data_IF_570196110084
#
_entry.id   IF_570196110084
#
_cell.length_a   1.000
_cell.length_b   1.000
_cell.length_c   1.000
_cell.angle_alpha   90.00
_cell.angle_beta   90.00
_cell.angle_gamma   90.00
#
_symmetry.space_group_name_H-M   'P 1'
#
loop_
_entity.id
_entity.type
_entity.pdbx_description
1 polymer ?
#
# COMPACT_ATOMS: atom_id res chain seq x y z
N UNK A 1 25.28 -0.99 68.59
CA UNK A 1 26.11 -0.41 67.16
C UNK A 1 24.55 -0.79 66.35
N UNK A 2 24.30 0.24 65.77
CA UNK A 2 23.15 0.21 65.04
C UNK A 2 23.89 0.35 63.60
N UNK A 3 22.82 -0.44 62.97
CA UNK A 3 23.18 -0.72 61.45
C UNK A 3 22.49 0.16 60.67
N UNK A 4 23.67 1.27 59.96
CA UNK A 4 23.13 2.10 58.74
C UNK A 4 22.56 0.97 57.93
N UNK A 5 21.86 1.57 57.36
CA UNK A 5 20.81 0.97 56.19
C UNK A 5 21.53 1.81 55.10
N UNK A 6 22.17 1.52 53.89
CA UNK A 6 22.50 2.41 53.11
C UNK A 6 21.58 2.19 51.55
N UNK A 7 20.43 2.57 51.75
CA UNK A 7 19.65 3.34 50.55
C UNK A 7 20.46 4.02 49.78
N UNK A 8 20.59 3.33 49.00
CA UNK A 8 20.70 4.23 47.35
C UNK A 8 21.89 3.36 46.30
N UNK A 9 21.29 2.31 46.10
CA UNK A 9 21.20 1.90 45.02
C UNK A 9 20.02 1.27 43.82
N UNK A 10 19.31 0.53 44.52
CA UNK A 10 18.29 0.24 43.37
C UNK A 10 17.14 1.39 43.08
N UNK A 11 17.26 2.41 43.32
CA UNK A 11 16.56 3.80 43.16
C UNK A 11 17.24 4.17 41.36
N UNK A 12 18.36 4.08 42.04
CA UNK A 12 19.03 4.49 40.34
C UNK A 12 18.74 3.48 38.90
N UNK A 13 19.18 2.19 39.24
CA UNK A 13 18.46 1.23 38.65
C UNK A 13 17.11 1.73 37.83
N UNK A 14 16.34 2.24 38.82
CA UNK A 14 14.53 1.68 38.36
C UNK A 14 14.46 3.16 37.54
N UNK A 15 15.26 4.00 38.41
CA UNK A 15 15.05 5.48 37.27
C UNK A 15 16.00 5.31 35.46
N UNK A 16 16.90 4.61 35.88
CA UNK A 16 17.53 4.69 34.67
C UNK A 16 16.67 3.51 33.60
N UNK A 17 15.72 2.77 34.76
CA UNK A 17 15.09 1.86 33.53
C UNK A 17 13.95 2.42 32.78
N UNK A 18 13.23 3.28 33.87
CA UNK A 18 11.88 4.28 33.29
C UNK A 18 12.70 5.24 32.41
N UNK A 19 13.51 5.57 32.58
CA UNK A 19 14.17 6.48 31.20
C UNK A 19 14.55 6.23 29.96
N UNK A 20 14.54 4.95 29.78
CA UNK A 20 14.59 4.18 28.79
C UNK A 20 13.57 3.98 28.24
N UNK A 21 12.89 3.26 28.87
CA UNK A 21 11.39 3.06 28.63
C UNK A 21 10.44 4.62 27.73
N UNK A 22 10.57 5.75 28.57
CA UNK A 22 10.10 6.68 28.18
C UNK A 22 10.70 7.09 26.74
N UNK A 23 11.85 7.48 26.67
CA UNK A 23 12.44 7.22 25.19
C UNK A 23 11.99 6.70 24.50
N UNK A 24 12.15 5.12 24.66
CA UNK A 24 11.62 4.32 23.60
C UNK A 24 9.83 4.73 23.02
N UNK A 25 9.31 5.16 23.78
CA UNK A 25 7.94 5.61 23.88
C UNK A 25 7.84 6.79 23.09
N UNK A 26 8.56 7.83 23.31
CA UNK A 26 8.94 9.08 22.94
C UNK A 26 8.79 9.22 21.15
N UNK A 27 10.02 8.06 20.65
CA UNK A 27 10.42 8.02 19.58
C UNK A 27 9.62 7.59 19.07
N UNK A 28 8.68 6.05 19.26
CA UNK A 28 7.86 5.45 18.25
C UNK A 28 6.57 6.56 18.10
N UNK A 29 6.22 7.46 19.36
CA UNK A 29 5.26 8.43 18.77
C UNK A 29 5.57 9.32 18.04
N UNK A 30 7.18 9.82 18.16
CA UNK A 30 7.80 11.13 16.96
C UNK A 30 7.51 10.36 15.49
N UNK A 31 7.73 9.19 14.88
CA UNK A 31 8.12 8.63 14.48
C UNK A 31 6.23 8.88 13.68
N UNK A 32 5.62 8.57 14.24
CA UNK A 32 4.08 8.92 13.79
C UNK A 32 3.80 10.26 13.42
N UNK A 33 4.17 11.31 14.43
CA UNK A 33 3.85 12.65 13.68
C UNK A 33 4.25 12.87 12.61
N UNK A 34 5.44 12.43 12.42
CA UNK A 34 6.31 12.95 11.60
C UNK A 34 5.46 13.03 9.93
N UNK A 35 4.81 11.86 9.94
CA UNK A 35 4.01 11.46 8.47
C UNK A 35 2.52 12.75 8.76
N UNK A 36 2.56 12.76 9.66
CA UNK A 36 1.54 14.55 9.45
C UNK A 36 1.51 15.44 8.96
N UNK A 37 2.88 15.65 9.11
CA UNK A 37 3.40 16.49 8.14
C UNK A 37 3.58 17.21 6.92
N UNK A 38 3.97 15.74 6.16
CA UNK A 38 3.92 15.26 4.81
C UNK A 38 2.63 15.50 4.06
N UNK A 39 1.52 15.53 4.47
CA UNK A 39 0.37 15.67 4.43
C UNK A 39 -0.23 16.68 3.80
N UNK A 40 0.54 17.70 5.07
CA UNK A 40 -0.02 19.47 4.41
C UNK A 40 0.83 19.49 3.47
N UNK A 41 1.58 19.66 2.84
CA UNK A 41 2.32 19.44 1.88
C UNK A 41 1.83 19.29 0.22
N UNK A 42 1.05 18.19 0.38
CA UNK A 42 0.48 17.40 -0.72
C UNK A 42 -0.99 18.01 -1.08
N UNK A 43 -2.02 18.71 0.14
CA UNK A 43 -3.47 18.60 0.57
C UNK A 43 -3.34 21.00 0.05
N UNK A 44 -3.15 21.03 -0.99
CA UNK A 44 -4.10 22.53 -1.46
C UNK A 44 -5.24 22.20 -1.51
N UNK A 45 -6.28 22.88 -1.67
CA UNK A 45 -7.55 22.08 -1.73
C UNK A 45 -7.97 23.08 -3.46
N UNK A 46 -7.81 22.17 -4.64
CA UNK A 46 -7.95 22.27 -5.76
C UNK A 46 -9.28 21.75 -6.04
N UNK A 47 -10.02 22.85 -6.05
CA UNK A 47 -11.48 22.75 -6.44
C UNK A 47 -10.87 22.97 -7.59
N UNK A 48 -11.35 21.86 -8.83
CA UNK A 48 -11.22 21.48 -10.20
C UNK A 48 -12.64 21.10 -10.52
N UNK A 49 -13.58 21.47 -11.31
CA UNK A 49 -14.84 21.06 -12.04
C UNK A 49 -14.42 20.25 -12.61
N UNK A 50 -15.63 18.93 -12.21
CA UNK A 50 -16.57 18.29 -13.05
C UNK A 50 -17.10 18.68 -14.16
N UNK A 51 -16.69 18.87 -15.55
CA UNK A 51 -17.47 19.00 -16.53
C UNK A 51 -17.69 18.52 -17.37
N UNK A 52 -19.42 17.99 -16.93
CA UNK A 52 -19.89 16.90 -17.96
C UNK A 52 -19.87 17.18 -19.02
N UNK A 53 -19.95 16.10 -20.12
CA UNK A 53 -21.01 16.32 -21.69
C UNK A 53 -21.23 14.76 -22.13
N UNK A 54 -22.23 14.48 -22.29
CA UNK A 54 -22.20 13.42 -23.06
C UNK A 54 -22.36 13.34 -24.08
N UNK A 55 -22.30 12.30 -25.08
CA UNK A 55 -23.34 11.01 -25.35
C UNK A 55 -22.77 9.75 -26.11
N UNK A 56 -23.77 8.45 -26.48
CA UNK A 56 -22.95 7.68 -27.33
C UNK A 56 -23.47 7.16 -28.68
N UNK A 57 -21.77 6.67 -29.11
CA UNK A 57 -22.08 5.77 -30.35
C UNK A 57 -21.98 4.20 -30.18
N UNK A 58 -22.30 3.15 -30.63
CA UNK A 58 -22.35 1.80 -30.53
C UNK A 58 -22.53 1.56 -32.02
N UNK A 59 -21.28 0.40 -32.00
CA UNK A 59 -21.73 -0.58 -33.03
C UNK A 59 -21.57 -2.16 -32.43
N UNK A 60 -22.61 -3.31 -32.25
CA UNK A 60 -22.45 -4.51 -31.76
C UNK A 60 -21.97 -5.07 -33.30
N UNK A 61 -22.34 -6.67 -32.62
CA UNK A 61 -21.49 -7.71 -31.50
C UNK A 61 -20.54 -8.92 -32.03
N UNK A 62 -19.51 -9.03 -31.03
CA UNK A 62 -19.00 -10.51 -31.28
C UNK A 62 -18.30 -11.20 -29.59
N UNK A 63 -19.54 -12.31 -29.65
CA UNK A 63 -19.34 -12.90 -28.65
C UNK A 63 -18.61 -13.44 -27.38
N UNK A 64 -19.12 -13.48 -26.40
CA UNK A 64 -18.98 -13.60 -25.05
C UNK A 64 -17.05 -14.09 -24.54
N UNK A 65 -16.46 -13.76 -24.03
CA UNK A 65 -16.93 -13.68 -22.18
C UNK A 65 -16.40 -12.35 -21.49
N UNK A 66 -16.98 -11.84 -20.25
CA UNK A 66 -16.96 -10.78 -20.03
C UNK A 66 -16.49 -10.48 -18.92
N UNK A 67 -16.21 -9.11 -17.89
CA UNK A 67 -16.22 -7.82 -18.65
C UNK A 67 -14.67 -7.24 -18.53
N UNK A 68 -14.18 -6.29 -19.92
CA UNK A 68 -13.05 -5.54 -19.65
C UNK A 68 -13.56 -4.40 -19.35
N UNK A 69 -12.92 -3.00 -18.03
CA UNK A 69 -12.89 -2.17 -17.88
C UNK A 69 -12.11 -0.87 -18.66
N UNK A 70 -12.15 0.06 -18.36
CA UNK A 70 -11.71 1.34 -19.90
C UNK A 70 -9.72 1.35 -19.58
N UNK A 71 -9.43 1.18 -20.74
CA UNK A 71 -8.03 1.76 -20.99
C UNK A 71 -7.50 2.49 -21.13
N UNK A 72 -6.32 3.26 -20.21
CA UNK A 72 -6.09 4.41 -20.29
C UNK A 72 -5.00 4.99 -21.06
N UNK A 73 -5.01 5.88 -21.97
CA UNK A 73 -4.40 5.80 -22.96
C UNK A 73 -2.66 6.10 -22.56
N UNK A 74 -2.04 4.95 -23.58
CA UNK A 74 -0.69 5.10 -22.85
C UNK A 74 0.07 6.12 -23.45
N UNK A 75 1.00 6.96 -21.98
CA UNK A 75 2.18 7.87 -22.26
C UNK A 75 3.01 6.98 -22.48
N UNK A 76 3.85 7.21 -23.55
CA UNK A 76 5.05 6.34 -24.00
C UNK A 76 6.16 7.37 -22.88
N UNK A 77 6.37 6.94 -21.34
CA UNK A 77 7.47 6.96 -20.78
C UNK A 77 8.63 5.86 -21.38
N UNK A 78 9.91 6.53 -22.14
CA UNK A 78 10.69 5.94 -21.73
C UNK A 78 11.36 5.55 -21.26
N UNK A 79 11.96 4.21 -20.80
CA UNK A 79 12.58 3.63 -20.00
C UNK A 79 12.29 2.25 -19.74
N UNK A 80 12.98 1.34 -19.76
CA UNK A 80 13.41 0.24 -20.38
C UNK A 80 12.35 -0.47 -20.32
N UNK A 81 11.88 -1.45 -21.23
CA UNK A 81 11.01 -2.42 -21.28
C UNK A 81 10.65 -3.20 -20.04
N UNK A 82 10.20 -3.40 -19.05
CA UNK A 82 9.90 -3.74 -17.66
C UNK A 82 8.34 -4.75 -18.39
N UNK A 83 8.30 -6.32 -18.31
CA UNK A 83 7.03 -6.55 -18.80
C UNK A 83 6.09 -6.33 -17.81
N UNK A 84 5.51 -5.50 -17.45
CA UNK A 84 4.42 -5.27 -16.67
C UNK A 84 3.34 -6.35 -16.94
N UNK A 85 2.42 -6.67 -16.13
CA UNK A 85 1.17 -7.55 -16.34
C UNK A 85 0.12 -6.49 -14.89
N UNK A 86 -1.07 -7.23 -15.90
CA UNK A 86 -2.71 -6.94 -14.92
C UNK A 86 -2.83 -7.75 -14.69
N UNK A 87 -3.60 -7.99 -13.06
CA UNK A 87 -4.27 -8.88 -12.64
C UNK A 87 -5.46 -8.11 -11.90
N UNK A 88 -6.41 -8.96 -12.48
CA UNK A 88 -8.15 -8.52 -12.21
C UNK A 88 -9.05 -9.15 -11.19
N UNK A 89 -9.60 -8.61 -10.29
CA UNK A 89 -10.35 -9.57 -9.36
C UNK A 89 -11.42 -8.80 -9.10
N UNK A 90 -12.54 -9.42 -8.57
CA UNK A 90 -13.82 -8.60 -8.16
C UNK A 90 -13.95 -7.33 -7.47
N UNK A 91 -12.52 -7.19 -6.38
CA UNK A 91 -12.42 -5.87 -5.59
C UNK A 91 -11.53 -5.06 -6.05
N UNK A 92 -10.86 -5.23 -7.80
CA UNK A 92 -10.11 -4.19 -8.02
C UNK A 92 -9.16 -5.35 -8.93
N UNK A 93 -8.16 -4.14 -10.27
CA UNK A 93 -7.47 -4.34 -10.75
C UNK A 93 -5.71 -4.41 -9.80
N UNK A 94 -4.96 -5.06 -10.05
CA UNK A 94 -3.62 -4.44 -9.75
C UNK A 94 -2.34 -4.65 -10.97
N UNK A 95 -1.80 -3.66 -11.73
CA UNK A 95 -0.95 -4.24 -12.32
C UNK A 95 0.63 -3.99 -11.43
N UNK A 96 1.60 -5.15 -11.97
CA UNK A 96 2.54 -5.02 -11.35
C UNK A 96 3.99 -5.28 -12.80
N UNK A 97 5.35 -5.17 -12.17
CA UNK A 97 6.19 -5.60 -13.09
C UNK A 97 7.43 -6.16 -11.77
N UNK A 98 8.14 -6.97 -12.31
CA UNK A 98 9.86 -7.25 -11.71
C UNK A 98 10.81 -6.40 -11.86
N UNK A 99 11.10 -6.32 -11.34
CA UNK A 99 12.80 -5.48 -11.08
C UNK A 99 13.78 -6.49 -10.54
N UNK A 100 15.05 -5.75 -10.40
CA UNK A 100 15.92 -6.04 -9.60
C UNK A 100 15.74 -6.67 -8.11
N UNK A 101 14.98 -5.74 -7.42
CA UNK A 101 14.40 -6.07 -6.30
C UNK A 101 13.46 -6.44 -5.64
N UNK A 102 12.96 -7.30 -6.66
CA UNK A 102 11.45 -9.03 -7.04
C UNK A 102 10.64 -7.75 -7.06
N UNK A 103 9.07 -8.00 -7.28
CA UNK A 103 8.13 -7.55 -7.37
C UNK A 103 7.31 -6.17 -6.90
N UNK A 104 7.39 -5.08 -8.45
CA UNK A 104 7.03 -3.75 -7.79
C UNK A 104 6.00 -3.24 -8.30
N UNK A 105 4.38 -3.06 -7.59
CA UNK A 105 3.57 -2.31 -7.67
C UNK A 105 3.55 -0.89 -9.12
N UNK A 106 3.03 -1.26 -10.34
CA UNK A 106 2.88 -0.01 -10.79
C UNK A 106 1.48 0.16 -11.33
N UNK A 107 0.83 -0.14 -10.76
CA UNK A 107 -0.76 0.71 -10.96
C UNK A 107 -2.10 -0.32 -9.43
N UNK A 108 -3.00 0.42 -9.79
CA UNK A 108 -3.98 -0.45 -8.38
C UNK A 108 -5.24 0.67 -8.60
N UNK A 109 -6.34 -0.08 -9.32
CA UNK A 109 -7.70 0.04 -9.32
C UNK A 109 -8.77 -0.31 -8.66
N UNK A 110 -8.84 -0.14 -7.19
CA UNK A 110 -10.38 -0.54 -6.40
C UNK A 110 -11.57 -0.37 -7.00
N UNK A 111 -11.96 -1.66 -7.19
CA UNK A 111 -13.88 -1.57 -7.58
C UNK A 111 -14.63 -0.56 -6.30
N UNK A 112 -15.81 -0.33 -7.25
CA UNK A 112 -16.64 0.62 -6.21
C UNK A 112 -16.74 0.26 -4.75
N UNK A 113 -16.49 1.22 -3.57
CA UNK A 113 -16.56 0.64 -2.50
C UNK A 113 -15.72 -0.22 -1.87
N UNK A 114 -14.65 -0.37 -1.84
CA UNK A 114 -13.83 -1.32 -1.67
C UNK A 114 -12.30 -0.37 -1.57
N UNK A 115 -11.46 -0.84 -0.44
CA UNK A 115 -10.45 0.21 -0.18
C UNK A 115 -9.50 -0.89 -0.84
N UNK A 116 -8.04 -0.31 -0.79
CA UNK A 116 -6.95 -1.12 -0.60
C UNK A 116 -5.56 -0.78 0.25
N UNK A 117 -4.83 -1.37 0.68
CA UNK A 117 -3.75 -1.69 1.33
C UNK A 117 -2.89 -2.19 0.45
N UNK A 118 -1.30 -2.36 0.57
CA UNK A 118 -0.51 -3.18 0.22
C UNK A 118 1.01 -3.24 1.32
N UNK A 119 1.78 -4.07 0.73
CA UNK A 119 2.64 -4.63 2.42
C UNK A 119 3.62 -5.49 0.94
N UNK A 120 5.10 -5.27 1.62
CA UNK A 120 6.14 -5.79 1.09
C UNK A 120 6.42 -6.64 2.22
N UNK A 121 6.61 -7.85 1.56
CA UNK A 121 7.32 -8.99 3.01
C UNK A 121 7.79 -10.07 2.15
N UNK A 122 8.88 -10.57 2.71
CA UNK A 122 9.95 -11.64 2.26
C UNK A 122 9.84 -11.62 0.95
N UNK A 123 10.35 -10.65 0.00
CA UNK A 123 10.39 -10.41 -1.38
C UNK A 123 9.33 -10.71 -2.39
N UNK A 124 8.05 -10.85 -1.64
CA UNK A 124 6.51 -11.03 -1.98
C UNK A 124 6.13 -9.17 -1.71
N UNK A 125 5.01 -9.18 -2.59
CA UNK A 125 4.10 -7.85 -2.86
C UNK A 125 2.81 -8.61 -2.79
N UNK A 126 2.27 -7.75 -1.58
CA UNK A 126 0.57 -8.48 -1.40
C UNK A 126 0.04 -7.03 -0.86
N UNK A 127 -0.75 -7.35 -1.86
CA UNK A 127 -2.06 -6.43 -2.16
C UNK A 127 -3.47 -6.90 -1.54
N UNK A 128 -4.33 -5.90 -0.50
CA UNK A 128 -5.41 -6.08 0.46
C UNK A 128 -6.27 -5.38 -0.32
N UNK A 129 -7.90 -6.01 -0.57
CA UNK A 129 -8.70 -4.94 -0.81
C UNK A 129 -10.04 -5.51 0.10
N UNK A 130 -10.43 -4.12 0.89
CA UNK A 130 -11.11 -4.59 1.88
C UNK A 130 -12.65 -3.95 1.99
N UNK A 131 -13.46 -4.68 1.72
CA UNK A 131 -15.31 -3.64 1.67
C UNK A 131 -15.88 -4.17 2.95
N UNK A 132 -16.07 -3.51 3.87
CA UNK A 132 -16.42 -3.95 4.68
C UNK A 132 -16.07 -4.85 6.16
N UNK A 133 -16.71 -6.40 5.84
CA UNK A 133 -16.33 -7.45 6.54
C UNK A 133 -15.43 -8.61 4.90
N UNK A 134 -15.58 -8.21 4.38
CA UNK A 134 -15.08 -8.71 2.95
C UNK A 134 -13.79 -8.38 2.27
N UNK A 135 -12.99 -9.07 2.04
CA UNK A 135 -11.37 -9.32 1.83
C UNK A 135 -11.14 -10.31 0.42
N UNK A 136 -10.30 -9.69 -0.06
CA UNK A 136 -9.56 -9.73 -1.33
C UNK A 136 -8.03 -9.68 -1.17
N UNK A 137 -7.17 -10.43 -1.17
CA UNK A 137 -5.83 -10.34 -1.10
C UNK A 137 -5.07 -11.39 -2.20
N UNK A 138 -4.26 -10.37 -2.93
CA UNK A 138 -2.85 -10.66 -4.32
C UNK A 138 -2.06 -10.95 -3.53
N UNK A 139 -1.54 -11.82 -3.63
CA UNK A 139 0.34 -12.05 -3.70
C UNK A 139 0.87 -11.81 -4.91
N UNK A 140 1.78 -11.40 -5.30
CA UNK A 140 2.51 -10.32 -6.21
C UNK A 140 3.89 -11.31 -6.12
N UNK A 141 4.41 -12.42 -6.68
CA UNK A 141 6.05 -13.20 -6.99
C UNK A 141 6.80 -12.67 -8.42
N UNK A 142 8.26 -12.64 -8.65
CA UNK A 142 8.89 -12.65 -10.04
C UNK A 142 9.36 -14.33 -10.40
N UNK A 143 8.61 -14.83 -11.38
CA UNK A 143 9.05 -16.23 -11.90
C UNK A 143 9.77 -15.64 -13.56
N UNK A 144 10.94 -15.74 -13.21
CA UNK A 144 11.07 -15.88 -14.68
C UNK A 144 11.49 -14.21 -15.41
N UNK A 145 11.89 -12.86 -14.08
CA UNK A 145 11.39 -11.73 -14.65
C UNK A 145 10.11 -11.11 -15.05
N UNK A 146 9.20 -12.15 -14.85
CA UNK A 146 7.39 -11.47 -15.33
C UNK A 146 6.88 -11.72 -13.63
N UNK A 147 6.07 -10.93 -13.42
CA UNK A 147 4.84 -10.93 -12.49
C UNK A 147 4.25 -12.29 -12.10
N UNK A 148 4.21 -12.89 -11.22
CA UNK A 148 3.13 -14.36 -11.23
C UNK A 148 2.26 -13.64 -9.55
N UNK A 149 0.92 -14.00 -10.13
CA UNK A 149 -0.52 -13.57 -9.11
C UNK A 149 -1.22 -14.70 -8.62
N UNK A 150 -0.88 -14.74 -7.01
CA UNK A 150 -1.97 -15.88 -6.70
C UNK A 150 -2.93 -14.88 -6.18
N UNK A 151 -4.15 -15.46 -5.43
CA UNK A 151 -5.14 -14.59 -4.81
C UNK A 151 -6.23 -15.78 -4.10
N UNK A 152 -6.66 -15.51 -2.99
CA UNK A 152 -7.66 -15.70 -2.08
C UNK A 152 -9.25 -14.34 -1.91
N UNK A 153 -10.20 -15.06 -1.42
CA UNK A 153 -11.09 -14.36 -1.28
C UNK A 153 -11.71 -14.95 -0.02
#
# INVERSE_FOLDING_TARGET
>A
MPRRVSLSTPTRWAALWVIVVGLTCMLTWMTIMQVARDVAMIGGPQLVSVASHASPTAPAPASASSPAGPTPAATPSNDAASLQRTFATRAGAVGAACGADGPMLQSITPADGWQFYHKRDDGELEVEFIKGEAKVEVKISCAGGLPTFAYSD
#
